data_IF_647969727090
#
_entry.id   IF_647969727090
#
_cell.length_a   1.000
_cell.length_b   1.000
_cell.length_c   1.000
_cell.angle_alpha   90.00
_cell.angle_beta   90.00
_cell.angle_gamma   90.00
#
_symmetry.space_group_name_H-M   'P 1'
#
loop_
_entity.id
_entity.type
_entity.pdbx_description
1 polymer ?
#
# COMPACT_ATOMS: atom_id res chain seq x y z
N UNK A 1 20.99 11.66 -5.28
CA UNK A 1 20.35 12.10 -6.37
C UNK A 1 19.15 11.81 -6.16
N UNK A 2 17.82 12.60 -6.88
CA UNK A 2 16.64 13.02 -6.30
C UNK A 2 15.72 11.60 -7.16
N UNK A 3 15.18 10.78 -6.31
CA UNK A 3 14.04 9.65 -6.62
C UNK A 3 13.64 10.20 -8.14
N UNK A 4 14.03 9.30 -9.31
CA UNK A 4 13.22 9.65 -10.57
C UNK A 4 10.88 9.56 -10.26
N UNK A 5 10.79 9.19 -9.14
CA UNK A 5 9.34 8.80 -8.95
C UNK A 5 8.98 9.73 -8.02
N UNK A 6 8.31 10.68 -7.83
CA UNK A 6 7.64 11.60 -6.60
C UNK A 6 6.88 10.58 -5.79
N UNK A 7 7.17 10.46 -4.37
CA UNK A 7 6.33 9.38 -3.90
C UNK A 7 5.60 9.99 -2.90
N UNK A 8 5.06 10.92 -3.12
CA UNK A 8 3.93 11.75 -2.75
C UNK A 8 2.16 10.92 -3.15
N UNK A 9 2.36 10.82 -4.58
CA UNK A 9 1.10 10.46 -4.86
C UNK A 9 0.93 8.65 -4.57
N UNK A 10 1.94 8.21 -3.83
CA UNK A 10 1.96 6.89 -4.02
C UNK A 10 1.95 6.63 -2.04
N UNK A 11 2.35 7.32 -1.66
CA UNK A 11 1.98 7.21 0.10
C UNK A 11 0.42 7.96 -0.26
N UNK A 12 -0.10 8.60 -0.44
CA UNK A 12 -1.44 9.12 -0.44
C UNK A 12 -2.20 8.04 -0.85
N UNK A 13 -2.01 7.35 -2.10
CA UNK A 13 -2.78 6.56 -2.43
C UNK A 13 -2.84 4.94 -1.76
N UNK A 14 -1.24 5.02 -1.10
CA UNK A 14 -1.38 3.77 -0.22
C UNK A 14 -2.36 4.04 1.18
N UNK A 15 -2.04 5.38 1.86
CA UNK A 15 -2.93 5.64 3.05
C UNK A 15 -4.14 5.80 2.99
N UNK A 16 -4.71 5.79 1.98
CA UNK A 16 -6.07 6.30 1.28
C UNK A 16 -6.67 5.01 1.32
N UNK A 17 -6.21 3.58 0.32
CA UNK A 17 -6.53 2.54 0.28
C UNK A 17 -6.65 1.44 1.66
N UNK A 18 -5.20 2.04 2.22
CA UNK A 18 -5.00 1.20 3.82
C UNK A 18 -6.40 1.62 4.60
N UNK A 19 -7.29 2.67 4.58
CA UNK A 19 -8.31 3.47 5.27
C UNK A 19 -9.63 2.85 4.87
N UNK A 20 -9.77 2.57 3.25
CA UNK A 20 -10.63 2.31 2.57
C UNK A 20 -10.92 0.74 3.09
N UNK A 21 -9.80 0.22 2.44
CA UNK A 21 -9.26 -1.23 2.89
C UNK A 21 -10.18 -1.69 4.16
N UNK A 22 -9.63 -0.84 5.38
CA UNK A 22 -9.81 -1.51 6.73
C UNK A 22 -11.68 -1.74 6.86
N UNK A 23 -12.42 -0.73 6.20
CA UNK A 23 -13.94 -0.78 6.04
C UNK A 23 -14.35 -2.08 6.15
N UNK A 24 -13.36 -2.96 5.18
CA UNK A 24 -14.20 -3.94 4.46
C UNK A 24 -14.13 -5.45 5.61
N UNK A 25 -14.24 -4.75 6.77
CA UNK A 25 -14.29 -6.16 7.59
C UNK A 25 -14.49 -5.35 9.18
N UNK A 26 -14.88 -6.33 10.11
CA UNK A 26 -15.63 -5.84 11.06
C UNK A 26 -13.91 -5.45 12.23
N UNK A 27 -13.07 -6.13 11.87
CA UNK A 27 -12.07 -6.20 12.54
C UNK A 27 -10.96 -5.04 12.27
N UNK A 28 -11.17 -4.09 11.04
CA UNK A 28 -10.23 -3.41 10.63
C UNK A 28 -10.23 -1.69 10.74
N UNK A 29 -10.90 -1.53 11.32
CA UNK A 29 -11.37 0.19 12.12
C UNK A 29 -11.98 -0.37 13.46
N UNK A 30 -12.04 0.95 14.07
CA UNK A 30 -12.55 0.48 15.69
C UNK A 30 -13.59 1.18 15.51
N UNK A 31 -14.22 1.74 14.34
CA UNK A 31 -15.78 2.24 14.35
C UNK A 31 -16.17 1.13 13.74
N UNK A 32 -15.68 -0.25 13.19
CA UNK A 32 -16.30 -1.18 12.48
C UNK A 32 -16.49 -2.15 13.71
N UNK A 33 -15.57 -2.00 14.71
CA UNK A 33 -15.38 -2.92 15.63
C UNK A 33 -16.35 -2.13 16.78
N UNK A 34 -16.46 -1.29 16.74
CA UNK A 34 -17.51 -0.90 17.98
C UNK A 34 -19.20 -1.38 17.45
N UNK A 35 -19.06 -1.54 16.35
CA UNK A 35 -20.77 -1.99 15.68
C UNK A 35 -20.36 -3.48 15.95
N UNK A 36 -19.86 -4.25 15.91
CA UNK A 36 -19.51 -5.91 16.13
C UNK A 36 -19.68 -6.31 16.99
N UNK A 37 -19.78 -5.10 18.28
CA UNK A 37 -19.48 -5.33 19.86
C UNK A 37 -21.10 -5.08 19.94
N UNK A 38 -21.61 -3.95 19.31
CA UNK A 38 -23.34 -4.05 19.86
C UNK A 38 -23.79 -4.59 19.05
N UNK A 39 -24.32 -4.88 17.62
CA UNK A 39 -24.44 -5.70 16.67
C UNK A 39 -24.67 -6.94 16.61
N UNK A 40 -25.92 -7.78 17.06
CA UNK A 40 -25.06 -9.34 17.04
C UNK A 40 -25.14 -10.21 15.42
N UNK A 41 -24.27 -9.23 14.67
CA UNK A 41 -24.01 -9.57 13.33
C UNK A 41 -22.47 -10.54 13.53
N UNK A 42 -22.88 -12.24 12.45
CA UNK A 42 -21.53 -12.39 11.80
C UNK A 42 -20.38 -11.71 10.85
N UNK A 43 -19.57 -12.30 11.43
CA UNK A 43 -18.32 -11.55 10.93
C UNK A 43 -18.69 -11.49 9.06
N UNK A 44 -18.59 -12.54 8.58
CA UNK A 44 -18.87 -12.82 7.29
C UNK A 44 -20.18 -12.46 6.63
N UNK A 45 -21.07 -11.45 7.54
CA UNK A 45 -22.53 -11.14 6.90
C UNK A 45 -22.19 -9.76 7.07
N UNK A 46 -21.17 -9.25 7.65
CA UNK A 46 -20.27 -7.61 7.90
C UNK A 46 -19.70 -7.74 6.74
N UNK A 47 -18.34 -8.25 6.33
CA UNK A 47 -17.82 -8.48 5.42
C UNK A 47 -18.65 -8.29 3.96
N UNK A 48 -19.48 -9.38 4.02
CA UNK A 48 -20.35 -9.72 2.53
C UNK A 48 -21.32 -8.45 2.39
N UNK A 49 -21.69 -7.53 2.97
CA UNK A 49 -22.00 -6.06 3.28
C UNK A 49 -21.40 -4.92 2.75
N UNK A 50 -20.31 -5.24 3.41
CA UNK A 50 -19.23 -3.89 3.37
C UNK A 50 -17.99 -4.00 2.12
N UNK A 51 -17.68 -5.06 1.75
CA UNK A 51 -16.89 -5.47 0.68
C UNK A 51 -17.14 -4.64 -0.35
N UNK A 52 -18.26 -4.93 -1.23
CA UNK A 52 -18.87 -4.50 -2.12
C UNK A 52 -18.09 -2.35 -2.13
N UNK A 53 -19.05 -2.37 -0.73
CA UNK A 53 -18.44 -1.03 -0.81
C UNK A 53 -17.09 -0.17 -0.62
N UNK A 54 -16.76 -0.90 -0.15
CA UNK A 54 -14.85 -0.93 0.18
C UNK A 54 -14.28 -1.04 -1.17
N UNK A 55 -14.38 -1.61 -2.13
CA UNK A 55 -13.98 -2.52 -3.32
C UNK A 55 -14.49 -1.11 -3.89
N UNK A 56 -15.66 -0.31 -4.43
CA UNK A 56 -15.84 0.75 -5.24
C UNK A 56 -15.78 1.85 -4.52
N UNK A 57 -15.05 2.38 -3.04
CA UNK A 57 -14.50 3.15 -2.50
C UNK A 57 -13.12 2.96 -3.24
N UNK A 58 -12.08 2.27 -3.30
CA UNK A 58 -10.90 2.23 -3.69
C UNK A 58 -11.16 2.42 -5.41
N UNK A 59 -11.95 2.11 -6.17
CA UNK A 59 -11.97 2.13 -7.51
C UNK A 59 -12.25 3.81 -7.40
N UNK A 60 -12.86 4.49 -6.59
CA UNK A 60 -12.90 5.98 -6.62
C UNK A 60 -11.67 6.43 -6.17
N UNK A 61 -11.35 6.08 -5.10
CA UNK A 61 -9.69 6.60 -4.77
C UNK A 61 -8.78 6.54 -5.85
N UNK A 62 -8.59 5.21 -6.20
CA UNK A 62 -7.84 5.37 -7.02
C UNK A 62 -8.42 6.08 -8.69
N UNK A 63 -9.64 5.90 -9.18
CA UNK A 63 -10.03 7.07 -10.37
C UNK A 63 -9.38 8.72 -9.92
N UNK A 64 -9.75 9.59 -8.75
CA UNK A 64 -8.81 10.40 -7.91
C UNK A 64 -7.57 10.63 -7.92
N UNK A 65 -7.06 9.94 -7.69
CA UNK A 65 -5.42 9.58 -7.93
C UNK A 65 -4.75 9.95 -9.42
N UNK A 66 -5.72 8.93 -10.34
CA UNK A 66 -4.92 8.84 -11.70
C UNK A 66 -5.10 10.18 -12.15
N UNK A 67 -6.90 10.81 -11.57
CA UNK A 67 -7.27 12.72 -12.51
C UNK A 67 -5.72 13.12 -11.63
N UNK A 68 -5.66 13.40 -10.38
CA UNK A 68 -5.00 14.33 -9.47
C UNK A 68 -3.87 14.19 -9.94
N UNK A 69 -3.16 13.29 -10.24
CA UNK A 69 -1.35 13.40 -10.33
C UNK A 69 -1.58 12.26 -11.79
N UNK A 70 -2.25 12.63 -12.89
CA UNK A 70 -2.39 12.63 -14.13
C UNK A 70 -0.60 12.93 -14.86
N UNK A 71 -0.33 13.98 -14.32
CA UNK A 71 1.11 14.18 -15.18
C UNK A 71 2.29 13.65 -14.32
N UNK A 72 2.13 13.20 -13.15
CA UNK A 72 3.08 12.41 -12.35
C UNK A 72 3.20 10.95 -13.04
N UNK A 73 1.88 10.41 -13.13
CA UNK A 73 1.94 9.03 -13.80
C UNK A 73 1.54 8.78 -15.34
N UNK A 74 1.92 10.00 -16.19
CA UNK A 74 2.55 9.95 -17.49
C UNK A 74 4.01 9.59 -17.55
N UNK A 75 4.10 8.70 -19.08
CA UNK A 75 5.23 7.75 -18.99
C UNK A 75 6.33 8.73 -19.44
N UNK A 76 7.32 8.90 -17.95
CA UNK A 76 8.54 9.47 -18.33
C UNK A 76 9.51 8.54 -18.90
N UNK A 77 10.51 8.38 -19.61
CA UNK A 77 11.60 7.88 -19.85
C UNK A 77 12.46 8.16 -18.58
N UNK A 78 12.64 7.10 -17.36
CA UNK A 78 13.21 6.93 -16.25
C UNK A 78 14.68 7.04 -17.14
N UNK A 79 15.72 7.88 -16.54
CA UNK A 79 16.87 7.35 -16.83
C UNK A 79 17.50 5.99 -16.62
N UNK A 80 18.36 5.55 -17.64
CA UNK A 80 18.77 3.72 -17.38
C UNK A 80 19.22 3.93 -16.04
N UNK A 81 18.65 3.47 -15.31
CA UNK A 81 19.07 3.13 -13.68
C UNK A 81 20.26 2.94 -13.55
N UNK A 82 21.20 3.83 -13.62
CA UNK A 82 22.65 3.53 -13.23
C UNK A 82 22.63 2.46 -12.16
N UNK A 83 23.07 1.34 -12.79
CA UNK A 83 23.28 -0.27 -12.34
C UNK A 83 23.98 0.32 -10.69
N UNK A 84 23.21 0.10 -9.75
CA UNK A 84 23.63 -0.05 -8.23
C UNK A 84 24.92 -0.72 -8.60
N UNK A 85 26.05 0.15 -8.30
CA UNK A 85 27.05 -0.53 -7.65
C UNK A 85 26.98 -2.36 -7.23
N UNK A 86 26.98 -3.23 -7.52
CA UNK A 86 27.17 -5.14 -6.86
C UNK A 86 27.88 -4.65 -5.65
N UNK A 87 27.25 -4.46 -4.45
CA UNK A 87 28.26 -4.49 -2.87
C UNK A 87 29.17 -5.77 -3.47
N UNK A 88 30.14 -5.85 -4.39
CA UNK A 88 31.24 -6.91 -4.47
C UNK A 88 32.39 -6.74 -3.29
N UNK A 89 31.94 -6.35 -2.02
CA UNK A 89 32.96 -6.17 -1.10
C UNK A 89 32.35 -8.08 0.10
N UNK A 90 33.36 -8.74 -0.64
CA UNK A 90 33.86 -10.24 0.08
C UNK A 90 33.66 -10.02 1.45
N UNK A 91 34.03 -9.02 2.37
CA UNK A 91 34.28 -8.53 3.68
C UNK A 91 32.82 -8.67 4.32
N UNK A 92 32.43 -7.70 3.96
CA UNK A 92 30.33 -7.64 4.04
C UNK A 92 29.32 -8.51 3.99
N UNK A 93 29.97 -9.76 2.56
CA UNK A 93 29.45 -10.87 2.46
C UNK A 93 29.87 -12.17 3.45
N UNK A 94 31.08 -12.00 4.00
CA UNK A 94 31.74 -13.04 4.92
C UNK A 94 30.80 -12.48 6.27
N UNK A 95 30.65 -10.92 7.02
CA UNK A 95 29.75 -10.47 7.85
C UNK A 95 28.69 -10.84 7.68
N UNK A 96 27.63 -10.40 6.93
CA UNK A 96 26.39 -11.31 6.52
C UNK A 96 26.16 -12.76 6.68
N UNK A 97 27.11 -13.11 6.23
CA UNK A 97 26.88 -14.99 6.60
C UNK A 97 27.39 -15.41 7.49
N UNK A 98 27.96 -14.90 8.60
CA UNK A 98 28.41 -14.97 9.38
C UNK A 98 27.58 -14.86 10.50
N UNK A 99 26.55 -13.85 10.06
CA UNK A 99 25.37 -12.88 11.20
C UNK A 99 24.16 -13.76 10.90
N UNK A 100 23.96 -14.59 9.99
CA UNK A 100 22.84 -15.91 9.55
C UNK A 100 23.14 -17.14 9.60
N UNK A 101 24.48 -16.91 10.27
CA UNK A 101 24.70 -18.47 10.74
C UNK A 101 25.25 -19.77 9.64
N UNK A 102 25.87 -19.43 8.31
CA UNK A 102 26.15 -19.84 7.31
C UNK A 102 28.10 -19.73 7.32
#
# INVERSE_FOLDING_TARGET
MPSAVIPIPYLIGLATAANIGSAATITGNSQNMLIGLTAPIAFVEFSRALVPVALLGLVIAWGILLWLYRTEFAPRTLPPTAAMPTPSDPWLLKKSLALIGL
#
